data_IF_596380692052
#
_entry.id   IF_596380692052
#
_cell.length_a   1.000
_cell.length_b   1.000
_cell.length_c   1.000
_cell.angle_alpha   90.00
_cell.angle_beta   90.00
_cell.angle_gamma   90.00
#
_symmetry.space_group_name_H-M   'P 1'
#
loop_
_entity.id
_entity.type
_entity.pdbx_description
1 polymer ?
#
# COMPACT_ATOMS: atom_id res chain seq x y z
N UNK A 1 20.62 9.08 -28.71
CA UNK A 1 20.92 7.98 -28.26
C UNK A 1 19.85 6.53 -27.98
N UNK A 2 20.22 5.70 -29.34
CA UNK A 2 18.79 5.27 -29.70
C UNK A 2 18.16 4.40 -28.09
N UNK A 3 17.11 4.40 -27.82
CA UNK A 3 16.79 3.76 -26.69
C UNK A 3 16.60 2.14 -27.55
N UNK A 4 17.43 1.33 -27.23
CA UNK A 4 17.77 -0.05 -27.87
C UNK A 4 16.91 -0.61 -26.50
N UNK A 5 16.14 -1.54 -26.52
CA UNK A 5 15.58 -2.85 -25.71
C UNK A 5 16.63 -2.96 -24.24
N UNK A 6 15.65 -1.60 -23.51
CA UNK A 6 16.01 -1.87 -21.59
C UNK A 6 15.52 -3.08 -21.40
N UNK A 7 15.71 -4.14 -20.92
CA UNK A 7 15.16 -5.06 -19.77
C UNK A 7 15.17 -5.10 -18.30
N UNK A 8 14.42 -5.52 -17.87
CA UNK A 8 14.01 -5.53 -16.77
C UNK A 8 14.74 -6.96 -15.94
N UNK A 9 15.55 -7.32 -15.51
CA UNK A 9 15.80 -8.17 -14.38
C UNK A 9 14.94 -8.33 -13.13
N UNK A 10 13.67 -9.25 -12.59
CA UNK A 10 13.58 -9.40 -11.70
C UNK A 10 14.57 -10.21 -10.76
N UNK A 11 15.04 -9.68 -9.89
CA UNK A 11 15.66 -10.64 -8.92
C UNK A 11 15.19 -11.93 -7.92
N UNK A 12 15.39 -13.18 -8.17
CA UNK A 12 14.77 -13.88 -6.85
C UNK A 12 14.98 -13.52 -5.64
N UNK A 13 14.08 -12.54 -5.66
CA UNK A 13 14.32 -12.11 -3.85
C UNK A 13 14.01 -12.99 -2.64
N UNK A 14 13.36 -14.35 -3.13
CA UNK A 14 12.90 -15.27 -1.89
C UNK A 14 13.67 -16.88 -2.14
N UNK A 15 14.47 -16.89 -2.65
CA UNK A 15 15.39 -17.85 -3.03
C UNK A 15 15.70 -18.89 -1.27
N UNK A 16 16.24 -17.67 -0.41
CA UNK A 16 16.31 -18.27 1.17
C UNK A 16 14.82 -18.09 1.64
N UNK A 17 13.68 -17.96 1.60
CA UNK A 17 12.48 -17.85 2.16
C UNK A 17 12.24 -18.76 2.42
N UNK A 18 12.02 -19.27 3.89
CA UNK A 18 12.05 -20.54 4.12
C UNK A 18 10.13 -20.96 3.87
N UNK A 19 9.49 -20.24 3.90
CA UNK A 19 8.13 -20.22 3.75
C UNK A 19 8.01 -20.08 2.40
N UNK A 20 7.00 -21.98 2.12
CA UNK A 20 6.76 -22.31 0.96
C UNK A 20 5.60 -21.41 0.49
N UNK A 21 5.12 -21.84 -1.28
CA UNK A 21 3.80 -21.25 -1.21
C UNK A 21 2.63 -22.52 -0.72
N UNK A 22 1.64 -21.53 0.09
CA UNK A 22 0.17 -22.83 1.06
C UNK A 22 -0.33 -21.96 0.11
N UNK A 23 -1.86 -22.76 -0.17
CA UNK A 23 -3.43 -21.97 -0.76
C UNK A 23 -4.24 -22.14 0.88
N UNK A 24 -5.19 -21.86 1.09
CA UNK A 24 -6.38 -21.89 1.81
C UNK A 24 -6.90 -22.76 1.20
N UNK A 25 -7.38 -23.99 1.74
CA UNK A 25 -8.09 -25.06 1.63
C UNK A 25 -9.57 -24.40 0.64
N UNK A 26 -10.24 -23.33 1.51
CA UNK A 26 -11.45 -22.60 1.43
C UNK A 26 -11.42 -21.95 0.20
N UNK A 27 -10.31 -21.71 -0.40
CA UNK A 27 -10.09 -20.79 -1.86
C UNK A 27 -10.97 -20.68 -2.89
N UNK A 28 -11.04 -21.77 -3.51
CA UNK A 28 -12.82 -21.66 -4.49
C UNK A 28 -14.07 -21.66 -4.31
N UNK A 29 -14.50 -22.03 -3.14
CA UNK A 29 -15.80 -21.44 -2.61
C UNK A 29 -15.78 -20.33 -2.20
N UNK A 30 -14.40 -19.31 -1.74
CA UNK A 30 -14.88 -17.80 -0.72
C UNK A 30 -14.66 -17.38 -1.73
N UNK A 31 -13.67 -17.29 -3.39
CA UNK A 31 -13.38 -16.86 -4.43
C UNK A 31 -14.90 -16.62 -4.97
N UNK A 32 -15.66 -18.08 -5.31
CA UNK A 32 -16.74 -17.80 -6.05
C UNK A 32 -17.47 -16.71 -4.79
N UNK A 33 -18.34 -16.73 -3.86
CA UNK A 33 -18.86 -15.82 -2.78
C UNK A 33 -18.11 -14.56 -3.04
N UNK A 34 -16.77 -14.28 -2.88
CA UNK A 34 -16.43 -12.45 -2.71
C UNK A 34 -16.78 -12.04 -3.94
N UNK A 35 -16.48 -12.52 -5.56
CA UNK A 35 -16.41 -12.03 -6.76
C UNK A 35 -17.87 -12.03 -6.89
N UNK A 36 -18.59 -12.74 -6.38
CA UNK A 36 -20.53 -12.70 -6.85
C UNK A 36 -20.93 -11.30 -5.66
N UNK A 37 -20.45 -11.16 -4.62
CA UNK A 37 -21.07 -10.09 -4.03
C UNK A 37 -20.37 -8.84 -4.58
N UNK A 38 -18.67 -9.00 -4.88
CA UNK A 38 -18.17 -7.39 -5.36
C UNK A 38 -18.88 -6.96 -7.09
N UNK A 39 -19.27 -8.03 -7.70
CA UNK A 39 -20.06 -7.92 -9.46
C UNK A 39 -21.10 -7.44 -8.60
N UNK A 40 -22.01 -7.94 -7.66
CA UNK A 40 -22.97 -7.30 -7.36
C UNK A 40 -23.92 -5.92 -7.54
N UNK A 41 -22.37 -5.05 -7.06
CA UNK A 41 -23.15 -3.72 -6.92
C UNK A 41 -22.73 -2.50 -8.14
N UNK A 42 -21.70 -3.59 -8.91
CA UNK A 42 -21.64 -2.66 -10.41
C UNK A 42 -20.54 -1.79 -10.41
N UNK A 43 -20.05 -1.73 -9.94
CA UNK A 43 -19.13 -0.65 -9.34
C UNK A 43 -17.63 -0.25 -10.71
N UNK A 44 -17.51 -1.24 -11.97
CA UNK A 44 -17.04 -1.04 -12.78
C UNK A 44 -18.01 -1.79 -14.26
N UNK A 45 -17.50 -1.16 -15.29
CA UNK A 45 -17.80 -1.62 -16.53
C UNK A 45 -17.13 -2.84 -16.98
N UNK A 46 -18.37 -3.67 -18.14
CA UNK A 46 -17.95 -4.93 -18.52
C UNK A 46 -16.23 -5.33 -18.49
N UNK A 47 -15.59 -4.02 -19.23
CA UNK A 47 -14.19 -4.30 -20.06
C UNK A 47 -13.34 -4.38 -18.58
N UNK A 48 -13.36 -3.14 -17.30
CA UNK A 48 -13.05 -3.16 -16.20
C UNK A 48 -13.31 -4.69 -15.26
N UNK A 49 -14.44 -4.48 -15.31
CA UNK A 49 -14.94 -6.01 -14.24
C UNK A 49 -13.80 -7.31 -15.31
N UNK A 50 -13.56 -7.62 -15.96
CA UNK A 50 -13.16 -8.68 -16.81
C UNK A 50 -11.36 -8.41 -16.51
N UNK A 51 -10.89 -7.33 -16.70
CA UNK A 51 -9.49 -6.68 -16.04
C UNK A 51 -9.16 -7.16 -14.69
N UNK A 52 -10.27 -7.08 -13.61
CA UNK A 52 -10.65 -7.18 -12.10
C UNK A 52 -10.37 -8.40 -12.03
N UNK A 53 -11.34 -8.90 -12.62
CA UNK A 53 -11.59 -10.50 -12.34
C UNK A 53 -9.88 -11.21 -13.27
N UNK A 54 -9.19 -10.73 -14.14
CA UNK A 54 -8.09 -11.42 -14.25
C UNK A 54 -7.18 -11.37 -12.93
N UNK A 55 -7.23 -10.22 -12.54
CA UNK A 55 -6.20 -9.88 -11.45
C UNK A 55 -6.70 -11.12 -10.12
N UNK A 56 -7.54 -11.65 -10.19
CA UNK A 56 -7.61 -12.56 -8.93
C UNK A 56 -7.32 -12.40 -7.31
N UNK A 57 -7.70 -11.11 -7.25
CA UNK A 57 -7.40 -10.83 -6.08
C UNK A 57 -7.79 -11.74 -4.48
N UNK A 58 -8.92 -12.57 -4.94
CA UNK A 58 -9.08 -13.81 -3.85
C UNK A 58 -7.91 -14.44 -3.92
N UNK A 59 -7.47 -14.75 -4.83
CA UNK A 59 -6.07 -15.67 -4.62
C UNK A 59 -4.79 -15.34 -3.64
N UNK A 60 -4.97 -13.98 -4.23
CA UNK A 60 -3.90 -12.83 -3.29
C UNK A 60 -4.40 -13.55 -1.57
N UNK A 61 -5.20 -12.84 -1.11
CA UNK A 61 -5.96 -13.36 0.15
C UNK A 61 -5.53 -14.63 0.77
N UNK A 62 -6.09 -15.97 -0.45
CA UNK A 62 -5.89 -17.60 0.12
C UNK A 62 -5.05 -17.79 0.08
N UNK A 63 -3.53 -17.29 -0.32
CA UNK A 63 -2.17 -17.20 -0.54
C UNK A 63 -1.68 -17.12 0.99
N UNK A 64 -1.62 -15.29 0.85
CA UNK A 64 -1.79 -14.77 2.46
C UNK A 64 -2.20 -15.75 3.92
N UNK A 65 -3.65 -16.06 3.63
CA UNK A 65 -4.28 -16.01 4.97
C UNK A 65 -4.29 -18.17 4.71
N UNK A 66 -3.29 -18.86 4.81
CA UNK A 66 -3.56 -20.24 4.38
C UNK A 66 -4.21 -20.85 5.32
N UNK A 67 -4.48 -20.22 6.62
CA UNK A 67 -4.78 -21.25 8.13
C UNK A 67 -6.25 -20.36 8.50
N UNK A 68 -6.63 -19.49 7.68
CA UNK A 68 -7.81 -18.79 8.15
C UNK A 68 -8.87 -19.50 8.17
N UNK A 69 -10.35 -19.73 9.14
CA UNK A 69 -10.91 -20.39 8.82
C UNK A 69 -11.86 -19.52 7.89
N UNK A 70 -12.82 -20.73 7.00
CA UNK A 70 -13.78 -20.34 5.96
C UNK A 70 -14.29 -18.49 5.92
N UNK A 71 -15.12 -18.37 7.23
CA UNK A 71 -15.11 -16.79 7.73
C UNK A 71 -14.15 -15.80 7.71
N UNK A 72 -13.02 -16.08 8.02
CA UNK A 72 -11.74 -15.32 8.26
C UNK A 72 -11.28 -14.51 6.94
N UNK A 73 -10.92 -16.03 6.12
CA UNK A 73 -10.97 -15.94 4.99
C UNK A 73 -11.05 -14.75 4.13
N UNK A 74 -13.25 -15.17 4.34
CA UNK A 74 -13.98 -14.47 3.52
C UNK A 74 -13.83 -12.81 3.45
N UNK A 75 -13.31 -12.40 5.30
CA UNK A 75 -12.91 -10.99 5.28
C UNK A 75 -11.69 -10.85 4.59
N UNK A 76 -11.00 -11.59 4.17
CA UNK A 76 -9.52 -11.18 3.90
C UNK A 76 -9.90 -11.21 1.91
N UNK A 77 -10.75 -11.97 1.73
CA UNK A 77 -10.68 -12.03 -0.03
C UNK A 77 -12.02 -10.33 0.02
N UNK A 78 -12.55 -10.23 0.70
CA UNK A 78 -13.77 -8.75 0.37
C UNK A 78 -12.32 -7.69 0.87
N UNK A 79 -11.46 -7.80 1.83
CA UNK A 79 -10.58 -6.56 1.95
C UNK A 79 -9.83 -6.55 0.41
N UNK A 80 -8.85 -7.29 0.15
CA UNK A 80 -8.45 -7.48 -0.86
C UNK A 80 -8.90 -6.55 -1.82
N UNK A 81 -10.12 -7.19 -2.44
CA UNK A 81 -11.17 -6.42 -3.42
C UNK A 81 -11.60 -5.07 -2.87
N UNK A 82 -11.61 -4.88 -1.81
CA UNK A 82 -12.03 -3.42 -1.50
C UNK A 82 -10.57 -2.64 -1.77
N UNK A 83 -9.14 -2.84 -1.23
CA UNK A 83 -8.30 -2.20 -1.90
C UNK A 83 -8.00 -1.68 -3.42
N UNK A 84 -8.20 -2.86 -4.03
CA UNK A 84 -8.35 -2.70 -5.79
C UNK A 84 -9.34 -1.72 -6.07
N UNK A 85 -10.53 -1.72 -5.80
CA UNK A 85 -11.76 -0.86 -5.72
C UNK A 85 -11.41 0.98 -5.13
N UNK A 86 -10.55 0.84 -4.31
CA UNK A 86 -10.15 1.86 -3.85
C UNK A 86 -8.80 2.48 -4.84
N UNK A 87 -7.95 1.68 -5.12
CA UNK A 87 -7.21 2.03 -6.20
C UNK A 87 -7.31 2.85 -7.67
N UNK A 88 -8.79 2.17 -8.39
CA UNK A 88 -9.81 2.38 -9.07
C UNK A 88 -10.04 3.82 -8.94
N UNK A 89 -10.61 4.01 -7.96
CA UNK A 89 -11.28 5.75 -7.57
C UNK A 89 -10.12 6.20 -7.36
N UNK A 90 -9.48 6.31 -7.05
CA UNK A 90 -8.46 7.18 -6.62
C UNK A 90 -6.85 7.33 -7.34
N UNK A 91 -6.33 6.21 -8.67
CA UNK A 91 -5.10 7.16 -9.10
C UNK A 91 -4.96 7.51 -10.08
N UNK A 92 -6.74 7.90 -10.40
CA UNK A 92 -6.55 8.70 -11.65
C UNK A 92 -7.14 10.43 -11.42
N UNK A 93 -6.93 10.41 -9.66
CA UNK A 93 -7.70 11.52 -9.24
C UNK A 93 -7.18 12.46 -8.59
N UNK A 94 -7.24 13.47 -7.99
CA UNK A 94 -6.54 14.39 -7.27
C UNK A 94 -6.82 14.36 -5.80
N UNK A 95 -5.87 15.12 -4.93
CA UNK A 95 -5.54 15.34 -3.58
C UNK A 95 -7.35 14.72 -2.64
N UNK A 96 -7.92 16.17 -3.71
CA UNK A 96 -9.59 16.34 -3.07
C UNK A 96 -10.54 15.30 -3.24
N UNK A 97 -10.44 14.61 -4.63
CA UNK A 97 -11.24 13.57 -4.58
C UNK A 97 -10.71 12.10 -3.73
N UNK A 98 -9.30 11.97 -3.87
CA UNK A 98 -9.01 11.24 -2.86
C UNK A 98 -9.58 11.03 -1.63
N UNK A 99 -9.45 12.56 -1.04
CA UNK A 99 -9.74 12.23 0.27
C UNK A 99 -10.93 11.98 0.19
N UNK A 100 -12.29 12.09 -0.39
CA UNK A 100 -13.77 11.84 -0.41
C UNK A 100 -13.75 10.68 -0.52
N UNK A 101 -12.96 9.75 -1.49
CA UNK A 101 -13.45 8.37 -1.49
C UNK A 101 -12.53 8.25 0.24
N UNK A 102 -11.52 8.24 0.79
CA UNK A 102 -10.60 7.94 2.29
C UNK A 102 -11.96 8.31 2.89
N UNK A 103 -12.72 9.85 3.15
CA UNK A 103 -13.66 10.22 3.81
C UNK A 103 -15.13 8.93 3.89
N UNK A 104 -15.68 8.56 3.04
CA UNK A 104 -16.86 8.24 2.87
C UNK A 104 -16.52 6.60 2.77
N UNK A 105 -15.36 6.10 2.85
CA UNK A 105 -14.39 4.62 3.09
C UNK A 105 -14.88 4.32 5.09
N UNK A 106 -13.99 5.50 5.13
CA UNK A 106 -14.12 5.44 7.01
C UNK A 106 -15.23 5.84 7.56
N UNK A 107 -16.17 6.46 7.30
CA UNK A 107 -17.56 6.83 7.43
C UNK A 107 -18.36 5.32 7.76
N UNK A 108 -18.05 4.67 6.26
CA UNK A 108 -18.69 3.29 6.34
C UNK A 108 -17.74 2.05 7.24
N UNK A 109 -16.72 1.96 7.32
CA UNK A 109 -15.93 1.63 8.44
C UNK A 109 -16.63 1.70 9.71
N UNK A 110 -16.40 2.88 9.89
CA UNK A 110 -16.71 3.42 11.76
C UNK A 110 -17.72 2.87 11.86
N UNK A 111 -18.89 3.31 10.75
CA UNK A 111 -20.83 2.96 10.93
C UNK A 111 -20.95 1.90 10.46
N UNK A 112 -20.53 0.49 10.31
CA UNK A 112 -21.11 -0.38 9.37
C UNK A 112 -22.59 -0.87 9.32
N UNK A 113 -23.06 -0.25 10.35
CA UNK A 113 -24.93 -0.75 10.29
C UNK A 113 -25.47 0.58 10.01
N UNK A 114 -25.42 1.65 9.32
CA UNK A 114 -25.88 2.70 9.19
C UNK A 114 -25.92 2.46 7.62
N UNK A 115 -27.01 3.05 7.38
CA UNK A 115 -27.31 2.93 6.16
C UNK A 115 -26.76 4.40 5.17
N UNK A 116 -26.16 3.73 4.20
CA UNK A 116 -25.29 4.70 3.59
C UNK A 116 -25.99 5.68 2.65
N UNK A 117 -25.99 7.25 2.64
CA UNK A 117 -26.67 7.96 1.82
C UNK A 117 -27.17 7.65 0.30
N UNK A 118 -28.75 8.10 -0.03
CA UNK A 118 -28.71 8.31 -1.41
C UNK A 118 -27.90 8.68 -1.89
N UNK A 119 -27.12 8.11 -3.31
CA UNK A 119 -26.52 8.39 -4.12
C UNK A 119 -25.20 9.11 -3.47
N UNK A 120 -24.65 7.92 -2.79
CA UNK A 120 -23.26 8.25 -2.31
C UNK A 120 -22.17 7.57 -3.11
N UNK A 121 -20.94 7.12 -3.45
CA UNK A 121 -20.10 6.65 -4.25
C UNK A 121 -20.12 5.31 -3.61
N UNK A 122 -20.41 4.34 -4.30
CA UNK A 122 -20.46 3.12 -4.08
C UNK A 122 -19.45 2.37 -3.68
N UNK A 123 -18.24 2.56 -3.58
CA UNK A 123 -17.26 2.18 -1.99
C UNK A 123 -18.04 2.15 -0.80
N UNK A 124 -19.06 3.58 -0.34
CA UNK A 124 -19.54 3.37 0.67
C UNK A 124 -20.37 2.14 1.51
N UNK A 125 -21.16 1.82 0.79
CA UNK A 125 -21.86 0.71 0.69
C UNK A 125 -21.10 -0.61 0.53
N UNK A 126 -20.26 -0.86 -0.10
CA UNK A 126 -19.21 -2.19 -0.47
C UNK A 126 -18.23 -1.89 0.99
N UNK A 127 -17.72 -0.80 1.72
CA UNK A 127 -16.89 -1.21 2.65
C UNK A 127 -17.74 -1.16 3.75
N UNK A 128 -19.18 -0.95 3.68
CA UNK A 128 -20.17 -1.04 5.08
C UNK A 128 -20.46 -2.34 4.71
N UNK A 129 -20.61 -3.28 3.58
CA UNK A 129 -21.23 -4.40 3.65
C UNK A 129 -20.21 -5.13 4.37
N UNK A 130 -18.56 -4.81 3.55
CA UNK A 130 -17.57 -5.69 4.07
C UNK A 130 -17.26 -5.74 5.74
N UNK A 131 -17.49 -4.60 5.99
CA UNK A 131 -17.45 -4.51 8.08
C UNK A 131 -18.33 -5.09 8.65
N UNK A 132 -19.57 -4.89 8.18
CA UNK A 132 -20.95 -5.40 8.83
C UNK A 132 -20.60 -6.96 8.72
N UNK A 133 -20.03 -7.95 7.74
CA UNK A 133 -20.01 -9.26 8.02
C UNK A 133 -18.27 -9.09 9.06
N UNK A 134 -17.86 -8.60 8.63
CA UNK A 134 -16.60 -8.99 9.68
C UNK A 134 -16.48 -8.92 11.24
N UNK A 135 -17.26 -7.60 11.37
CA UNK A 135 -17.48 -7.02 12.48
C UNK A 135 -18.35 -8.56 13.76
N UNK A 136 -18.98 -8.97 13.60
CA UNK A 136 -19.57 -10.07 14.59
C UNK A 136 -18.65 -11.58 14.57
N UNK A 137 -17.47 -11.05 13.88
CA UNK A 137 -16.23 -12.66 14.31
C UNK A 137 -14.90 -12.47 14.43
N UNK A 138 -14.82 -11.19 15.26
CA UNK A 138 -13.44 -10.24 15.61
C UNK A 138 -13.41 -10.41 17.08
N UNK A 139 -12.39 -9.84 17.70
CA UNK A 139 -12.05 -9.36 18.89
C UNK A 139 -11.97 -7.90 18.66
N UNK A 140 -12.70 -7.09 19.90
CA UNK A 140 -12.44 -5.35 19.80
C UNK A 140 -10.64 -5.22 19.59
N UNK A 141 -9.89 -5.83 20.17
CA UNK A 141 -8.26 -5.87 19.71
C UNK A 141 -8.47 -5.59 18.58
N UNK A 142 -8.29 -6.71 17.40
CA UNK A 142 -8.33 -6.50 16.12
C UNK A 142 -9.46 -5.63 14.97
N UNK A 143 -10.48 -5.63 15.92
CA UNK A 143 -11.38 -4.71 15.17
C UNK A 143 -10.68 -2.79 15.26
N UNK A 144 -10.30 -2.05 16.73
CA UNK A 144 -9.88 -1.00 16.69
C UNK A 144 -8.85 -0.84 16.06
N UNK A 145 -7.57 -2.39 16.13
CA UNK A 145 -6.26 -2.18 15.03
C UNK A 145 -6.33 -2.35 13.70
N UNK A 146 -7.46 -2.90 13.44
CA UNK A 146 -7.81 -2.36 11.54
C UNK A 146 -8.33 -0.79 11.36
N UNK A 147 -9.21 -0.66 12.15
CA UNK A 147 -9.64 0.49 11.74
C UNK A 147 -8.91 1.78 11.63
N UNK A 148 -7.93 1.86 12.81
CA UNK A 148 -6.36 2.62 13.33
C UNK A 148 -5.39 2.78 12.21
N UNK A 149 -5.64 1.12 11.18
CA UNK A 149 -4.51 0.97 9.96
C UNK A 149 -4.98 1.51 9.12
N UNK A 150 -6.41 0.84 8.83
CA UNK A 150 -6.92 1.27 7.61
C UNK A 150 -7.25 2.78 7.06
N UNK A 151 -7.57 3.52 8.26
CA UNK A 151 -7.59 5.31 8.16
C UNK A 151 -6.03 5.69 7.90
N UNK A 152 -5.07 5.06 8.35
CA UNK A 152 -3.32 5.69 8.31
C UNK A 152 -3.26 4.95 6.78
N UNK A 153 -3.76 3.80 6.67
CA UNK A 153 -3.81 3.75 5.13
C UNK A 153 -4.15 4.59 4.02
N UNK A 154 -5.29 5.17 4.26
CA UNK A 154 -6.31 5.71 3.66
C UNK A 154 -5.88 7.44 3.46
N UNK A 155 -5.48 8.21 4.66
CA UNK A 155 -4.90 9.32 4.77
C UNK A 155 -3.31 9.07 3.55
N UNK A 156 -2.35 8.36 3.69
CA UNK A 156 -1.40 7.84 2.68
C UNK A 156 -1.76 8.04 1.37
N UNK A 157 -3.36 7.23 0.86
CA UNK A 157 -2.76 7.75 -0.49
C UNK A 157 -3.24 9.19 -0.76
N UNK A 158 -4.28 9.20 -0.20
CA UNK A 158 -4.37 11.14 -0.20
C UNK A 158 -2.87 11.57 -0.31
N UNK A 159 -2.07 11.05 0.56
CA UNK A 159 -0.99 12.00 0.57
C UNK A 159 -0.11 11.43 -1.14
N UNK A 160 -0.13 9.89 -1.78
CA UNK A 160 0.03 9.82 -2.91
C UNK A 160 -0.35 10.56 -4.03
N UNK A 161 -1.84 10.79 -4.11
CA UNK A 161 -2.77 11.53 -4.66
C UNK A 161 -1.69 13.32 -5.21
N UNK A 162 -1.43 13.53 -4.05
CA UNK A 162 -0.59 14.97 -4.10
C UNK A 162 0.34 15.02 -4.55
N UNK A 163 1.22 13.88 -4.18
CA UNK A 163 2.78 13.59 -4.78
C UNK A 163 2.85 13.47 -6.08
N UNK A 164 1.94 12.21 -6.67
CA UNK A 164 1.64 12.54 -8.43
C UNK A 164 1.05 14.19 -8.92
N UNK A 165 0.52 14.69 -8.59
CA UNK A 165 0.36 15.65 -9.11
C UNK A 165 1.41 16.86 -8.82
N UNK A 166 2.27 16.82 -8.14
CA UNK A 166 3.39 17.24 -8.50
C UNK A 166 4.79 16.95 -8.65
N UNK A 167 4.52 15.52 -9.49
CA UNK A 167 5.34 14.75 -9.68
C UNK A 167 6.72 14.96 -8.81
N UNK A 168 6.58 14.86 -7.46
CA UNK A 168 7.05 14.89 -6.24
C UNK A 168 8.29 13.40 -6.13
N UNK A 169 9.46 13.18 -6.96
CA UNK A 169 10.27 11.78 -6.55
C UNK A 169 10.79 12.09 -5.31
N UNK A 170 10.82 11.15 -4.21
CA UNK A 170 11.02 11.19 -2.94
C UNK A 170 12.11 10.50 -3.01
N UNK A 171 13.20 10.77 -1.56
CA UNK A 171 14.30 9.84 -0.90
C UNK A 171 13.81 8.45 -0.63
N UNK A 172 15.09 7.46 -1.02
CA UNK A 172 14.30 6.11 -0.88
C UNK A 172 13.92 6.20 0.80
N UNK A 173 14.37 6.96 1.45
CA UNK A 173 14.12 6.27 3.32
C UNK A 173 12.65 7.13 3.24
N UNK A 174 12.03 8.26 2.20
CA UNK A 174 11.19 8.92 2.93
C UNK A 174 10.03 8.06 2.05
N UNK A 175 10.37 7.86 1.09
CA UNK A 175 9.68 6.68 0.23
C UNK A 175 8.54 5.85 0.94
N UNK A 176 10.24 4.75 1.03
CA UNK A 176 10.01 3.73 1.98
C UNK A 176 9.09 3.97 3.81
N UNK A 177 9.24 4.92 4.28
CA UNK A 177 8.35 5.26 5.47
C UNK A 177 6.76 5.59 4.98
N UNK A 178 6.71 6.25 3.51
CA UNK A 178 5.25 6.27 3.28
C UNK A 178 4.82 5.41 3.01
N UNK A 179 5.40 4.64 1.72
CA UNK A 179 4.95 3.44 1.51
C UNK A 179 4.49 1.92 2.11
N UNK A 180 5.09 2.50 3.53
CA UNK A 180 4.73 1.15 4.64
C UNK A 180 3.30 1.40 4.95
N UNK A 181 2.66 2.63 4.75
CA UNK A 181 0.95 2.98 5.21
C UNK A 181 0.48 2.65 3.96
N UNK A 182 0.75 2.98 2.70
CA UNK A 182 0.52 3.42 1.85
C UNK A 182 0.01 1.73 0.97
N UNK A 183 1.33 0.73 0.62
CA UNK A 183 1.01 -0.85 0.35
C UNK A 183 0.03 -1.64 0.63
N UNK A 184 -1.20 -1.37 1.57
CA UNK A 184 -2.19 -2.21 2.42
C UNK A 184 -2.04 -2.94 3.11
N UNK A 185 -0.69 -3.21 3.52
CA UNK A 185 0.20 -4.24 4.27
C UNK A 185 -0.31 -4.46 6.13
N UNK A 186 -0.18 -3.04 6.59
CA UNK A 186 -1.06 -2.75 8.12
C UNK A 186 -2.42 -3.29 7.75
N UNK A 187 -3.41 -2.62 7.51
CA UNK A 187 -4.84 -2.76 7.73
C UNK A 187 -4.91 -4.76 7.34
N UNK A 188 -4.27 -5.42 6.22
CA UNK A 188 -4.03 -6.78 5.60
C UNK A 188 -3.46 -7.73 6.98
N UNK A 189 -1.78 -7.02 7.73
CA UNK A 189 -1.75 -7.61 8.79
C UNK A 189 -3.03 -7.87 10.00
N UNK A 190 -3.67 -6.77 9.90
CA UNK A 190 -4.51 -6.54 11.04
C UNK A 190 -5.77 -7.41 10.89
N UNK A 191 -5.68 -8.33 9.67
CA UNK A 191 -6.55 -9.84 9.34
C UNK A 191 -5.90 -11.06 10.03
N UNK A 192 -4.50 -10.96 10.07
CA UNK A 192 -4.13 -11.81 10.91
C UNK A 192 -4.41 -12.44 12.39
N UNK A 193 -5.30 -11.02 13.00
CA UNK A 193 -5.39 -11.07 14.37
C UNK A 193 -6.86 -11.52 14.59
N UNK A 194 -7.91 -12.02 13.72
CA UNK A 194 -9.21 -11.68 13.83
C UNK A 194 -9.55 -13.07 14.76
N UNK A 195 -9.23 -14.13 14.67
CA UNK A 195 -8.89 -15.38 15.43
C UNK A 195 -7.81 -15.13 16.33
N UNK A 196 -7.09 -14.15 17.22
CA UNK A 196 -6.28 -14.21 17.98
C UNK A 196 -6.67 -13.00 18.96
N UNK A 197 -6.05 -13.51 20.10
CA UNK A 197 -6.46 -12.37 21.48
C UNK A 197 -4.99 -11.97 21.77
N UNK A 198 -4.20 -11.06 20.76
CA UNK A 198 -2.73 -10.72 21.42
C UNK A 198 -2.84 -9.71 21.57
N UNK A 199 -2.13 -9.17 23.02
CA UNK A 199 -2.25 -7.97 23.78
C UNK A 199 -1.44 -7.06 23.08
N UNK A 200 -1.48 -5.67 23.51
CA UNK A 200 -0.69 -4.76 22.65
C UNK A 200 0.91 -4.46 23.05
N UNK A 201 0.74 -4.68 24.38
CA UNK A 201 2.21 -5.25 24.88
C UNK A 201 3.09 -5.95 23.65
N UNK A 202 2.47 -7.18 23.28
CA UNK A 202 3.05 -8.33 22.43
C UNK A 202 3.18 -7.26 21.27
N UNK A 203 2.29 -7.04 20.32
CA UNK A 203 2.45 -6.01 18.91
C UNK A 203 3.30 -5.19 19.24
N UNK A 204 3.75 -4.57 20.23
CA UNK A 204 4.47 -3.48 20.43
C UNK A 204 5.92 -3.74 20.66
N UNK A 205 5.94 -5.00 20.99
CA UNK A 205 7.56 -5.86 21.04
C UNK A 205 8.76 -5.81 20.15
N UNK A 206 9.28 -4.76 20.45
CA UNK A 206 10.27 -4.20 18.92
C UNK A 206 10.94 -5.41 18.18
N UNK A 207 10.73 -7.05 18.66
CA UNK A 207 10.83 -7.88 17.68
C UNK A 207 9.63 -7.84 16.99
N UNK A 208 8.80 -8.01 17.16
CA UNK A 208 7.28 -8.18 16.56
C UNK A 208 7.13 -6.86 15.74
N UNK A 209 7.58 -5.53 16.00
CA UNK A 209 7.62 -4.50 14.92
C UNK A 209 8.93 -4.65 13.57
N UNK A 210 9.84 -5.40 14.78
CA UNK A 210 10.74 -5.28 13.31
C UNK A 210 10.42 -6.36 12.24
N UNK A 211 10.17 -7.55 12.37
CA UNK A 211 9.42 -8.59 11.61
C UNK A 211 8.54 -7.91 10.92
N UNK A 212 7.24 -7.21 11.27
CA UNK A 212 6.45 -7.00 10.94
C UNK A 212 6.51 -5.40 10.22
N UNK A 213 7.88 -4.79 10.11
CA UNK A 213 8.09 -3.41 9.23
C UNK A 213 9.16 -4.39 7.90
N UNK A 214 10.23 -5.23 8.20
CA UNK A 214 10.57 -5.91 7.44
C UNK A 214 9.69 -6.80 6.28
N UNK A 215 8.66 -7.39 7.20
CA UNK A 215 7.82 -7.97 5.88
C UNK A 215 7.21 -7.31 5.12
N UNK A 216 6.54 -5.51 5.38
CA UNK A 216 6.24 -4.99 4.74
C UNK A 216 7.22 -3.63 4.16
N UNK A 217 8.43 -4.22 3.81
CA UNK A 217 9.66 -3.41 3.04
C UNK A 217 9.60 -4.40 1.70
N UNK A 218 9.77 -6.16 2.67
CA UNK A 218 9.71 -6.52 1.39
C UNK A 218 8.39 -6.72 0.38
N UNK A 219 7.39 -6.70 0.91
CA UNK A 219 5.96 -7.11 0.22
C UNK A 219 6.51 -5.18 -0.92
N UNK A 220 6.64 -4.47 -0.23
CA UNK A 220 6.71 -2.85 -1.20
C UNK A 220 8.10 -3.31 -2.39
N UNK A 221 9.06 -3.95 -1.88
CA UNK A 221 10.25 -4.58 -3.38
C UNK A 221 9.25 -5.63 -3.99
N UNK A 222 8.38 -6.58 -3.50
CA UNK A 222 8.20 -7.55 -4.50
C UNK A 222 7.19 -7.11 -5.30
N UNK A 223 6.51 -5.84 -4.82
CA UNK A 223 5.22 -5.25 -5.53
C UNK A 223 5.47 -4.74 -6.97
N UNK A 224 6.89 -3.24 -6.11
CA UNK A 224 7.55 -2.87 -7.52
C UNK A 224 8.10 -3.24 -8.30
N UNK A 225 8.84 -4.37 -8.06
CA UNK A 225 9.68 -5.05 -8.96
C UNK A 225 8.83 -5.52 -9.75
N UNK A 226 7.46 -5.74 -9.89
CA UNK A 226 6.79 -6.91 -10.86
C UNK A 226 5.47 -5.80 -11.67
N UNK A 227 5.27 -4.33 -10.48
CA UNK A 227 4.40 -3.41 -11.07
C UNK A 227 5.53 -2.39 -12.28
N UNK A 228 6.97 -2.54 -11.67
CA UNK A 228 7.18 -1.11 -12.69
C UNK A 228 7.62 -1.17 -13.97
N UNK A 229 7.15 -2.19 -14.95
CA UNK A 229 7.03 -2.35 -16.01
C UNK A 229 5.62 -1.72 -16.72
N UNK A 230 5.09 -1.69 -16.02
CA UNK A 230 3.24 -0.96 -16.35
C UNK A 230 2.91 0.00 -15.53
N UNK A 231 3.76 0.50 -14.72
CA UNK A 231 4.04 2.66 -14.53
C UNK A 231 4.88 2.89 -15.44
N UNK A 232 5.74 2.37 -15.76
CA UNK A 232 6.84 3.19 -16.11
C UNK A 232 6.07 3.36 -18.25
N UNK A 233 5.59 2.44 -18.16
CA UNK A 233 4.68 2.48 -19.50
C UNK A 233 3.73 3.38 -19.77
N UNK A 234 3.54 3.83 -18.31
CA UNK A 234 2.18 4.80 -18.26
C UNK A 234 2.85 6.34 -17.36
N UNK A 235 3.99 6.09 -17.12
CA UNK A 235 4.82 7.44 -17.11
C UNK A 235 4.13 8.26 -15.49
N UNK A 236 4.19 6.85 -14.59
CA UNK A 236 3.26 7.42 -12.97
C UNK A 236 4.31 6.00 -12.34
N UNK A 237 5.43 6.05 -12.87
CA UNK A 237 6.83 4.91 -11.75
C UNK A 237 7.56 6.16 -10.71
N UNK A 238 7.30 7.22 -10.58
CA UNK A 238 7.92 8.51 -9.94
C UNK A 238 7.49 7.81 -8.09
N UNK A 239 6.35 6.71 -7.72
CA UNK A 239 6.42 6.62 -7.29
C UNK A 239 6.91 4.25 -6.62
N UNK A 240 7.86 4.30 -7.41
CA UNK A 240 8.47 3.09 -7.64
C UNK A 240 10.01 2.88 -7.39
N UNK A 241 10.39 2.24 -6.00
CA UNK A 241 12.07 2.44 -5.94
C UNK A 241 12.64 2.11 -6.58
N UNK A 242 12.36 1.62 -7.80
CA UNK A 242 13.42 1.37 -9.19
C UNK A 242 13.74 2.81 -9.79
N UNK A 243 12.61 3.32 -9.61
CA UNK A 243 13.17 4.85 -10.53
C UNK A 243 13.60 5.59 -9.48
N UNK A 244 12.72 5.91 -7.73
CA UNK A 244 13.73 6.58 -6.80
C UNK A 244 15.25 6.05 -6.58
N UNK A 245 15.48 5.05 -6.64
CA UNK A 245 17.31 4.49 -6.52
C UNK A 245 17.73 5.08 -7.44
N UNK A 246 17.30 4.82 -9.15
CA UNK A 246 17.54 5.35 -10.13
C UNK A 246 17.98 7.25 -9.90
N UNK A 247 17.10 7.81 -9.67
CA UNK A 247 17.12 8.91 -9.31
C UNK A 247 18.09 9.56 -7.93
N UNK A 248 18.16 8.99 -6.71
CA UNK A 248 18.97 8.99 -6.09
C UNK A 248 20.40 8.69 -5.76
N UNK A 249 20.46 7.50 -6.48
CA UNK A 249 22.08 7.38 -6.70
C UNK A 249 22.69 8.04 -7.86
N UNK A 250 21.97 8.51 -9.06
CA UNK A 250 22.32 9.03 -10.19
C UNK A 250 22.82 7.77 -11.22
N UNK A 251 22.01 6.90 -11.14
CA UNK A 251 22.52 6.09 -11.65
C UNK A 251 21.45 4.70 -12.85
N UNK A 252 21.97 3.91 -13.69
CA UNK A 252 21.10 3.35 -14.42
C UNK A 252 20.15 2.02 -13.52
N UNK A 253 19.39 1.22 -14.37
CA UNK A 253 18.19 0.56 -13.66
C UNK A 253 18.59 -0.51 -12.93
N UNK A 254 20.01 -1.23 -13.82
CA UNK A 254 20.94 -2.26 -13.29
C UNK A 254 21.77 -2.50 -11.98
N UNK A 255 22.22 -1.05 -11.64
CA UNK A 255 22.26 -0.82 -10.23
C UNK A 255 21.44 -0.75 -9.76
N UNK A 256 20.30 -0.15 -9.56
CA UNK A 256 18.95 -0.29 -8.78
C UNK A 256 18.53 -1.30 -8.16
N UNK A 257 18.36 -2.28 -9.40
CA UNK A 257 18.23 -3.81 -9.48
C UNK A 257 19.03 -4.56 -7.99
N UNK A 258 20.82 -4.17 -8.32
CA UNK A 258 21.54 -4.85 -7.60
C UNK A 258 21.52 -4.22 -6.39
N UNK A 259 21.05 -3.37 -5.93
CA UNK A 259 20.61 -2.49 -4.77
C UNK A 259 19.59 -2.89 -3.65
N UNK A 260 18.53 -3.05 -4.75
CA UNK A 260 17.46 -3.77 -4.33
C UNK A 260 17.97 -5.19 -3.59
N UNK A 261 18.62 -6.01 -4.43
CA UNK A 261 19.30 -7.33 -4.14
C UNK A 261 19.57 -7.44 -3.11
N UNK A 262 20.69 -6.24 -2.99
CA UNK A 262 21.20 -6.18 -1.34
C UNK A 262 20.24 -6.28 -0.28
N UNK A 263 19.70 -5.11 -0.17
CA UNK A 263 18.40 -4.59 0.54
C UNK A 263 17.71 -5.29 1.03
N UNK A 264 16.94 -6.11 0.17
CA UNK A 264 16.22 -7.53 0.09
C UNK A 264 17.17 -8.59 1.23
N UNK A 265 18.36 -8.72 0.75
CA UNK A 265 19.02 -9.41 1.18
C UNK A 265 19.32 -9.32 2.94
N UNK A 266 19.72 -7.69 3.16
CA UNK A 266 19.56 -7.38 4.71
C UNK A 266 18.30 -7.41 5.03
N UNK A 267 16.72 -7.24 4.43
CA UNK A 267 15.63 -7.20 5.04
C UNK A 267 15.37 -8.85 5.71
N UNK A 268 15.95 -9.86 4.48
CA UNK A 268 15.47 -11.39 5.15
C UNK A 268 16.53 -11.51 6.72
N UNK A 269 17.25 -11.19 6.04
CA UNK A 269 18.51 -10.78 8.02
C UNK A 269 17.78 -10.45 8.81
N UNK A 270 17.21 -9.44 8.73
CA UNK A 270 16.25 -8.87 9.86
C UNK A 270 15.04 -9.58 10.06
N UNK A 271 14.56 -10.09 9.59
CA UNK A 271 13.29 -10.88 9.70
C UNK A 271 13.43 -12.22 10.42
N UNK A 272 14.43 -12.97 10.12
CA UNK A 272 15.06 -13.99 10.38
C UNK A 272 15.33 -13.95 12.18
N UNK A 273 16.69 -12.81 12.12
CA UNK A 273 16.61 -12.47 13.24
C UNK A 273 16.18 -11.72 14.17
N UNK A 274 14.78 -10.98 14.12
CA UNK A 274 13.48 -10.32 15.02
C UNK A 274 12.72 -11.77 15.10
N UNK A 275 12.58 -12.77 14.41
CA UNK A 275 11.70 -13.50 14.90
C UNK A 275 12.62 -15.02 16.28
N UNK A 276 13.88 -15.10 15.98
CA UNK A 276 14.74 -15.77 16.99
C UNK A 276 14.75 -14.63 18.35
N UNK A 277 14.43 -13.21 17.96
CA UNK A 277 14.39 -12.86 19.30
C UNK A 277 13.49 -12.36 20.04
N UNK A 278 12.10 -13.61 19.41
CA UNK A 278 10.62 -13.03 20.60
C UNK A 278 10.86 -13.76 21.70
N UNK A 279 10.50 -13.63 23.06
CA UNK A 279 10.69 -13.37 24.15
C UNK A 279 9.51 -14.51 24.28
N UNK A 280 9.23 -15.49 25.63
CA UNK A 280 8.14 -15.85 25.80
C UNK A 280 7.50 -14.81 26.81
N UNK A 281 5.98 -15.54 26.32
CA UNK A 281 5.28 -14.72 27.30
C UNK A 281 3.98 -15.73 28.03
N UNK A 282 4.40 -17.13 27.72
CA UNK A 282 3.73 -18.10 28.38
C UNK A 282 3.17 -19.05 26.81
N UNK A 283 2.74 -19.98 27.27
CA UNK A 283 2.42 -21.25 26.31
C UNK A 283 0.97 -20.60 25.12
N UNK A 284 -0.08 -19.99 25.55
CA UNK A 284 -0.97 -19.40 25.08
C UNK A 284 -0.58 -18.65 24.18
N UNK A 285 -0.23 -17.27 24.51
CA UNK A 285 0.52 -16.28 23.81
C UNK A 285 1.30 -16.60 22.86
N UNK A 286 2.55 -17.10 23.47
CA UNK A 286 3.20 -17.98 22.42
C UNK A 286 3.08 -18.46 20.96
N UNK A 287 1.73 -19.21 20.85
CA UNK A 287 0.89 -19.70 19.99
C UNK A 287 0.50 -19.25 18.99
N UNK A 288 -0.19 -18.06 19.99
CA UNK A 288 -0.56 -17.26 18.80
C UNK A 288 0.31 -15.74 18.45
N UNK A 289 1.29 -16.00 19.01
CA UNK A 289 2.70 -14.90 18.11
C UNK A 289 3.18 -15.98 17.17
N UNK A 290 3.50 -16.93 17.21
CA UNK A 290 3.60 -18.08 15.90
C UNK A 290 3.05 -18.06 15.01
N UNK A 291 1.61 -18.10 15.12
CA UNK A 291 0.62 -18.14 14.36
C UNK A 291 0.42 -16.68 13.33
N UNK A 292 0.55 -15.63 14.25
CA UNK A 292 0.99 -13.99 13.65
C UNK A 292 2.47 -14.19 12.77
N UNK A 293 3.56 -14.57 13.03
CA UNK A 293 4.33 -14.52 12.94
C UNK A 293 4.87 -15.26 11.26
N UNK A 294 4.16 -16.22 11.16
CA UNK A 294 3.69 -17.29 9.89
C UNK A 294 3.09 -16.78 9.46
N UNK A 295 2.25 -15.86 9.41
CA UNK A 295 0.80 -14.82 8.97
C UNK A 295 1.87 -14.03 8.12
N UNK A 296 2.67 -13.01 8.67
CA UNK A 296 3.75 -12.29 8.19
C UNK A 296 4.60 -12.51 7.10
N UNK A 297 5.08 -14.42 7.50
CA UNK A 297 5.74 -14.40 6.86
C UNK A 297 5.60 -15.04 5.36
N UNK A 298 3.69 -15.28 5.30
CA UNK A 298 3.22 -16.03 4.04
C UNK A 298 2.76 -14.97 3.44
N UNK A 299 2.87 -13.86 3.90
CA UNK A 299 2.10 -12.46 2.93
C UNK A 299 3.06 -12.03 2.36
N UNK A 300 4.49 -12.24 2.50
CA UNK A 300 5.82 -12.48 1.44
C UNK A 300 5.70 -13.09 0.72
N UNK A 301 5.40 -14.52 0.69
CA UNK A 301 5.53 -15.55 -0.03
C UNK A 301 4.04 -15.39 -1.19
N UNK A 302 2.82 -14.77 -0.44
CA UNK A 302 2.18 -15.01 -1.27
C UNK A 302 1.80 -13.73 -2.51
N UNK A 303 2.65 -12.44 -2.53
CA UNK A 303 2.76 -11.48 -2.69
C UNK A 303 3.80 -11.97 -3.79
N UNK A 304 4.78 -12.75 -3.81
CA UNK A 304 5.91 -13.27 -4.43
C UNK A 304 4.87 -14.35 -5.87
N UNK A 305 4.36 -15.23 -5.35
CA UNK A 305 3.52 -16.51 -5.77
C UNK A 305 2.58 -15.53 -6.77
N UNK A 306 1.40 -15.25 -6.33
CA UNK A 306 0.23 -14.26 -6.76
C UNK A 306 0.71 -12.69 -7.76
N UNK A 307 1.63 -12.40 -7.92
CA UNK A 307 2.37 -11.48 -8.79
C UNK A 307 2.92 -12.26 -10.26
N UNK A 308 2.83 -13.35 -10.26
CA UNK A 308 3.00 -14.18 -11.95
C UNK A 308 2.18 -15.32 -11.67
N UNK A 309 0.97 -15.40 -10.85
CA UNK A 309 0.32 -16.45 -10.93
C UNK A 309 -1.55 -15.39 -11.25
N UNK A 310 -1.32 -14.21 -11.07
CA UNK A 310 -2.65 -13.32 -11.77
C UNK A 310 -1.94 -12.49 -12.94
N UNK A 311 -3.18 -12.06 -13.58
CA UNK A 311 -2.83 -11.53 -14.87
C UNK A 311 -2.63 -10.16 -14.77
N UNK A 312 -2.58 -9.46 -13.41
CA UNK A 312 -2.07 -8.21 -12.93
C UNK A 312 -1.11 -7.59 -13.50
N UNK A 313 0.43 -7.71 -13.30
CA UNK A 313 1.11 -7.45 -13.46
C UNK A 313 1.94 -8.05 -15.13
N UNK A 314 1.65 -8.95 -15.44
CA UNK A 314 2.35 -9.58 -16.46
C UNK A 314 1.03 -10.53 -17.74
N UNK A 315 0.08 -10.46 -17.62
CA UNK A 315 -1.37 -11.19 -18.03
C UNK A 315 -0.97 -12.99 -18.23
N UNK A 316 -1.26 -13.30 -18.88
CA UNK A 316 -1.14 -15.11 -19.32
C UNK A 316 0.25 -15.13 -19.19
N UNK A 317 1.61 -14.28 -19.04
CA UNK A 317 2.68 -14.55 -19.50
C UNK A 317 3.44 -14.81 -17.83
N UNK A 318 2.72 -14.41 -16.86
CA UNK A 318 3.26 -14.25 -15.75
C UNK A 318 4.02 -15.86 -15.32
N UNK A 319 3.78 -17.18 -15.01
CA UNK A 319 4.47 -18.11 -15.09
C UNK A 319 5.74 -18.22 -15.93
N UNK A 320 5.61 -17.56 -16.96
CA UNK A 320 6.88 -17.95 -17.79
C UNK A 320 7.69 -16.77 -17.66
N UNK A 321 7.70 -15.91 -17.27
CA UNK A 321 8.38 -14.65 -16.36
C UNK A 321 8.71 -14.64 -14.81
N UNK A 322 7.69 -16.15 -14.28
CA UNK A 322 8.75 -16.43 -12.81
C UNK A 322 9.55 -17.42 -13.21
N UNK A 323 10.01 -17.73 -14.20
CA UNK A 323 10.84 -18.65 -14.80
C UNK A 323 12.68 -18.17 -15.45
N UNK A 324 12.24 -17.02 -16.35
CA UNK A 324 13.42 -16.86 -16.82
C UNK A 324 14.10 -15.11 -16.07
N UNK A 325 12.54 -14.50 -15.53
CA UNK A 325 12.69 -13.53 -14.73
C UNK A 325 13.67 -11.77 -15.66
N UNK A 326 13.27 -12.24 -16.78
CA UNK A 326 12.93 -11.23 -17.67
C UNK A 326 11.99 -10.24 -18.24
N UNK A 327 12.08 -9.27 -18.20
CA UNK A 327 11.25 -8.10 -18.53
C UNK A 327 11.38 -6.81 -19.69
N UNK A 328 10.66 -6.98 -20.82
CA UNK A 328 10.96 -6.09 -21.86
C UNK A 328 10.39 -4.91 -21.36
N UNK A 329 10.94 -3.59 -21.48
CA UNK A 329 10.55 -2.80 -21.18
C UNK A 329 10.27 -1.54 -22.51
N UNK A 330 10.38 -1.62 -23.74
CA UNK A 330 10.44 -1.50 -24.67
C UNK A 330 8.69 -1.36 -25.65
N UNK A 331 8.23 -2.59 -24.56
CA UNK A 331 6.84 -3.03 -25.19
C UNK A 331 5.65 -1.98 -24.24
N UNK A 332 5.56 -1.26 -24.99
CA UNK A 332 4.60 0.29 -23.80
C UNK A 332 3.52 -0.50 -23.63
N UNK A 333 3.25 -1.47 -23.22
CA UNK A 333 1.12 -1.92 -24.41
C UNK A 333 0.61 -2.76 -23.46
N UNK A 334 -0.48 -2.46 -23.17
CA UNK A 334 -1.39 -3.13 -22.12
C UNK A 334 -2.55 -4.47 -22.50
N UNK A 335 -2.65 -4.91 -24.49
CA UNK A 335 -2.74 -6.59 -24.83
C UNK A 335 -0.94 -6.83 -24.91
N UNK A 336 -0.69 -6.40 -25.74
CA UNK A 336 -0.04 -5.03 -25.97
C UNK A 336 -1.17 -3.94 -26.34
N UNK A 337 -0.64 -2.68 -26.41
CA UNK A 337 -1.80 -1.64 -26.45
C UNK A 337 -3.04 -1.76 -27.68
N UNK A 338 -3.93 -1.97 -27.21
CA UNK A 338 -5.39 -2.13 -28.03
C UNK A 338 -5.19 -3.21 -29.01
N UNK A 339 -5.81 -3.86 -29.18
CA UNK A 339 -6.59 -4.55 -30.74
C UNK A 339 -7.09 -3.16 -31.28
N UNK A 340 -6.48 -3.45 -32.74
CA UNK A 340 -6.32 -1.98 -33.48
C UNK A 340 -7.41 -1.37 -33.94
N UNK A 341 -7.28 -0.31 -34.31
CA UNK A 341 -8.36 0.64 -35.21
C UNK A 341 -9.66 0.81 -34.14
N UNK A 342 -9.40 2.42 -33.44
CA UNK A 342 -10.59 3.04 -34.07
C UNK A 342 -10.15 4.63 -33.67
N UNK A 343 -9.88 5.67 -34.58
CA UNK A 343 -9.71 7.47 -33.91
C UNK A 343 -10.98 7.82 -33.18
N UNK A 344 -10.70 7.41 -31.60
CA UNK A 344 -11.70 7.81 -31.28
C UNK A 344 -11.53 8.89 -29.85
N UNK A 345 -11.44 9.74 -29.31
CA UNK A 345 -11.80 10.71 -28.05
C UNK A 345 -11.81 10.35 -26.78
N UNK A 346 -10.33 10.27 -25.96
CA UNK A 346 -10.71 9.70 -24.41
C UNK A 346 -11.98 9.83 -24.57
N UNK A 347 -12.77 8.86 -24.12
CA UNK A 347 -14.07 9.24 -23.22
C UNK A 347 -14.31 9.82 -22.23
N UNK A 348 -14.13 10.93 -21.96
CA UNK A 348 -14.09 12.03 -20.45
C UNK A 348 -14.93 10.78 -19.64
N UNK A 349 -14.40 9.75 -18.81
CA UNK A 349 -15.52 9.88 -17.64
C UNK A 349 -15.66 11.67 -17.09
N UNK A 350 -16.99 11.56 -17.70
CA UNK A 350 -17.74 11.94 -16.59
C UNK A 350 -18.05 11.10 -15.57
N UNK A 351 -17.00 11.48 -14.48
CA UNK A 351 -17.21 10.87 -13.47
C UNK A 351 -18.87 10.88 -12.95
N UNK A 352 -19.11 10.30 -12.12
CA UNK A 352 -20.77 9.65 -11.89
C UNK A 352 -21.10 11.46 -11.68
N UNK A 353 -21.52 12.08 -12.22
CA UNK A 353 -22.47 13.54 -11.49
C UNK A 353 -23.73 13.36 -11.39
N UNK A 354 -23.57 12.65 -10.39
CA UNK A 354 -24.30 12.41 -9.48
C UNK A 354 -24.85 14.66 -9.30
N UNK A 355 -25.58 15.00 -9.55
CA UNK A 355 -26.28 16.50 -9.59
C UNK A 355 -26.74 16.63 -8.22
N UNK A 356 -25.38 16.59 -7.36
CA UNK A 356 -25.95 16.94 -5.70
C UNK A 356 -26.02 18.60 -6.28
N UNK A 357 -27.22 19.34 -6.26
CA UNK A 357 -27.63 20.35 -6.49
C UNK A 357 -26.97 21.24 -5.16
N UNK A 358 -26.40 22.20 -5.53
CA UNK A 358 -26.05 23.60 -5.08
C UNK A 358 -26.76 23.79 -4.05
N UNK A 359 -26.93 23.34 -2.75
CA UNK A 359 -27.92 23.81 -1.58
C UNK A 359 -26.43 24.21 -0.92
N UNK A 360 -26.46 25.36 -0.51
CA UNK A 360 -25.52 25.77 -0.02
C UNK A 360 -25.36 25.48 1.53
N UNK A 361 -24.32 24.96 2.13
CA UNK A 361 -24.33 24.10 3.52
C UNK A 361 -23.69 25.04 4.26
N UNK A 362 -24.16 26.16 4.32
CA UNK A 362 -24.10 27.65 4.90
C UNK A 362 -24.19 26.77 6.54
N UNK A 363 -23.29 25.98 7.19
CA UNK A 363 -23.34 25.41 9.15
C UNK A 363 -21.71 25.90 8.96
N UNK A 364 -21.65 26.71 10.72
CA UNK A 364 -20.44 27.05 11.04
C UNK A 364 -19.51 26.28 11.25
N UNK A 365 -18.80 25.50 10.63
CA UNK A 365 -17.58 24.54 11.42
C UNK A 365 -16.75 25.92 12.77
N UNK A 366 -17.82 25.51 14.14
CA UNK A 366 -17.04 25.61 15.35
C UNK A 366 -15.82 24.65 15.39
N UNK A 367 -14.27 25.24 15.17
CA UNK A 367 -13.18 24.57 15.58
C UNK A 367 -13.51 25.19 17.16
N UNK A 368 -13.47 23.76 17.97
CA UNK A 368 -13.43 24.54 19.57
C UNK A 368 -11.51 24.65 19.83
N UNK A 369 -11.12 25.96 20.15
CA UNK A 369 -9.36 25.85 19.88
C UNK A 369 -9.39 26.39 21.75
N UNK A 370 -9.32 25.35 22.36
CA UNK A 370 -9.23 25.20 24.00
C UNK A 370 -8.66 23.95 24.68
N UNK A 371 -7.73 24.21 24.21
CA UNK A 371 -6.58 23.70 25.10
C UNK A 371 -5.04 23.76 25.02
N UNK A 372 -3.92 24.24 25.08
CA UNK A 372 -2.39 24.55 24.72
C UNK A 372 -1.79 22.99 25.48
N UNK A 373 -1.67 21.81 25.13
CA UNK A 373 -0.99 21.18 25.94
C UNK A 373 0.33 21.21 25.62
N UNK A 374 0.77 21.78 26.56
CA UNK A 374 2.33 21.77 26.99
C UNK A 374 3.50 21.12 26.99
N UNK A 375 4.46 20.78 26.11
CA UNK A 375 5.09 19.79 26.03
C UNK A 375 6.38 20.36 26.88
N UNK A 376 6.57 19.86 27.81
CA UNK A 376 7.63 19.73 28.85
C UNK A 376 9.06 18.55 28.54
N UNK A 377 10.43 19.33 28.05
CA UNK A 377 11.02 18.58 27.68
C UNK A 377 12.04 18.37 29.35
N UNK A 378 11.86 17.21 29.66
CA UNK A 378 12.60 16.67 30.96
C UNK A 378 12.91 15.55 31.14
N UNK A 379 14.10 15.19 30.79
CA UNK A 379 15.15 13.91 30.81
C UNK A 379 16.47 14.22 31.35
N UNK A 380 17.03 13.98 32.26
CA UNK A 380 18.57 14.30 32.88
C UNK A 380 19.61 13.82 31.98
N UNK A 381 21.08 14.80 32.06
CA UNK A 381 22.15 14.78 31.33
C UNK A 381 22.71 13.94 32.67
N UNK A 382 23.45 12.50 32.25
CA UNK A 382 24.48 12.01 32.84
C UNK A 382 25.71 10.93 32.49
N UNK A 383 26.37 12.08 31.99
CA UNK A 383 27.52 11.09 31.87
C UNK A 383 28.61 11.97 30.93
N UNK A 384 29.98 12.36 31.39
CA UNK A 384 31.34 12.99 31.23
C UNK A 384 31.93 11.85 31.31
N UNK A 385 33.21 11.30 29.94
CA UNK A 385 34.50 12.32 30.12
C UNK A 385 34.87 12.28 29.05
N UNK A 386 35.58 13.98 28.67
CA UNK A 386 37.18 14.17 28.22
C UNK A 386 37.38 15.36 28.29
N UNK A 387 38.37 16.01 28.86
CA UNK A 387 39.35 17.22 28.60
C UNK A 387 39.66 17.23 26.92
N UNK A 388 40.13 18.01 26.22
CA UNK A 388 41.12 18.30 25.74
C UNK A 388 40.97 19.78 24.91
N UNK A 389 42.27 20.42 25.02
CA UNK A 389 41.76 22.17 24.82
C UNK A 389 42.55 22.13 24.05
N UNK A 390 41.55 23.66 23.10
CA UNK A 390 42.82 25.12 22.50
C UNK A 390 41.45 25.40 21.33
N UNK A 391 41.52 26.69 22.45
CA UNK A 391 41.28 28.04 21.24
C UNK A 391 41.05 28.07 19.68
N UNK A 392 40.12 29.30 19.31
CA UNK A 392 39.55 29.42 18.21
C UNK A 392 39.92 30.22 16.82
N UNK A 393 39.01 30.04 16.20
CA UNK A 393 39.13 30.82 14.14
C UNK A 393 37.95 31.12 14.32
N UNK A 394 37.98 32.66 13.66
CA UNK A 394 36.83 33.39 13.35
C UNK A 394 36.10 32.69 11.96
N UNK A 395 35.24 33.06 11.98
CA UNK A 395 34.45 34.01 10.40
C UNK A 395 33.49 34.26 10.65
N UNK A 396 32.71 35.46 10.23
CA UNK A 396 31.55 35.94 9.45
C UNK A 396 30.36 35.84 9.36
N UNK A 397 29.27 36.47 10.57
CA UNK A 397 27.79 36.64 10.44
C UNK A 397 27.76 37.90 9.84
N UNK A 398 27.03 37.75 7.83
CA UNK A 398 26.32 38.95 7.55
C UNK A 398 24.98 38.38 7.04
N UNK A 399 24.07 38.35 7.42
CA UNK A 399 22.96 39.04 7.05
C UNK A 399 22.66 39.53 5.39
N UNK A 400 21.49 39.74 5.59
CA UNK A 400 19.83 39.88 5.48
C UNK A 400 18.69 39.59 5.65
N UNK A 401 17.50 39.22 5.90
CA UNK A 401 16.14 39.50 5.67
C UNK A 401 15.49 40.42 4.24
N UNK A 402 15.14 39.50 3.31
CA UNK A 402 13.23 40.40 2.81
C UNK A 402 12.98 39.95 1.81
N UNK A 403 11.49 39.62 1.97
CA UNK A 403 10.46 40.33 1.22
C UNK A 403 9.97 39.80 0.01
N UNK A 404 8.95 38.92 -0.28
CA UNK A 404 7.69 38.97 -1.00
C UNK A 404 8.14 39.75 -3.01
N UNK A 405 7.82 39.07 -4.38
CA UNK A 405 6.70 39.63 -4.99
C UNK A 405 6.30 38.82 -5.95
N UNK A 406 5.62 38.54 -6.52
CA UNK A 406 4.44 38.16 -7.40
C UNK A 406 5.16 38.43 -9.14
N UNK A 407 4.67 37.66 -9.83
CA UNK A 407 3.29 38.29 -10.63
C UNK A 407 3.43 36.57 -12.00
N UNK A 408 2.36 36.43 -12.30
CA UNK A 408 1.79 36.33 -14.27
C UNK A 408 2.34 35.67 -15.00
N UNK A 409 2.11 34.37 -15.33
CA UNK A 409 1.62 33.76 -16.39
C UNK A 409 2.31 33.54 -17.76
N UNK A 410 1.82 32.64 -18.35
CA UNK A 410 1.40 33.13 -19.84
C UNK A 410 0.92 31.79 -20.70
N UNK A 411 -0.02 31.92 -21.26
CA UNK A 411 -0.87 30.45 -22.42
C UNK A 411 -0.27 30.21 -23.82
N UNK A 412 -0.94 29.21 -24.48
CA UNK A 412 -0.81 28.98 -26.17
C UNK A 412 0.21 28.49 -26.56
N UNK A 413 0.15 27.43 -26.92
CA UNK A 413 0.75 26.98 -27.98
C UNK A 413 1.15 25.44 -27.88
N UNK A 414 0.29 24.49 -29.25
CA UNK A 414 -0.48 24.46 -30.58
C UNK A 414 -1.08 23.28 -30.49
#
# INVERSE_FOLDING_TARGET
MSESNQHLRIPHTLTAWPWPRTLNPYYQTVKAESSAWLESFKAFDPKAQAGFNSCDFNLLASLAYPLASKEHLRTGCDLMNLFFVIDEYTDIEDEVHAAMVASVTMDALRNPFKPRPRGEIIIGEIARQFWARTVPTITEASHRRFIETFDTYLQSVVVQARDRSKQHIRSIQDYLHMRRDNIGAKPSFAILELSLDLPDYVMSHPSIQTATVTAIDMLIIGNDLCSFRNEHARGDDTHNILTIARHEFGQGLGHAVNWIESYNKSLRRSFLSAIERVPSWGEEIDTQVAEYLYGLANWVRANDCWSFESHRYFGKHGREIQVHRVVDLACGHPECVQDTDNEVEKPATKGLLYEVEKKTYVGPLQVNTKDPIAFRSDFPLSARPKDITSTPTRLTCVALLCTLSTFIGWLVKL
#
